data_IF_633335603884
#
_entry.id   IF_633335603884
#
_cell.length_a   1.000
_cell.length_b   1.000
_cell.length_c   1.000
_cell.angle_alpha   90.00
_cell.angle_beta   90.00
_cell.angle_gamma   90.00
#
_symmetry.space_group_name_H-M   'P 1'
#
loop_
_entity.id
_entity.type
_entity.pdbx_description
1 polymer ?
#
# COMPACT_ATOMS: atom_id res chain seq x y z
N UNK A 1 7.04 21.72 -0.84
CA UNK A 1 7.05 22.21 -2.31
C UNK A 1 7.62 21.40 -2.69
N UNK A 2 6.80 20.65 -3.88
CA UNK A 2 7.30 19.97 -4.75
C UNK A 2 8.42 20.59 -5.70
N UNK A 3 9.73 19.88 -5.40
CA UNK A 3 10.66 20.34 -6.56
C UNK A 3 10.45 20.13 -8.10
N UNK A 4 9.75 18.95 -8.12
CA UNK A 4 9.83 18.23 -9.36
C UNK A 4 8.40 17.38 -9.34
N UNK A 5 8.48 17.26 -11.23
CA UNK A 5 6.49 16.88 -11.27
C UNK A 5 6.98 15.20 -11.17
N UNK A 6 8.35 14.90 -11.52
CA UNK A 6 8.30 13.49 -11.34
C UNK A 6 8.49 13.22 -10.01
N UNK A 7 8.18 13.66 -8.75
CA UNK A 7 7.65 13.53 -7.67
C UNK A 7 6.12 13.53 -7.25
N UNK A 8 5.91 14.37 -7.79
CA UNK A 8 4.29 14.33 -7.67
C UNK A 8 3.72 13.04 -8.16
N UNK A 9 4.50 12.53 -9.74
CA UNK A 9 3.82 11.33 -10.23
C UNK A 9 4.03 10.30 -9.57
N UNK A 10 5.61 9.92 -8.89
CA UNK A 10 6.24 8.83 -7.70
C UNK A 10 4.63 8.94 -6.50
N UNK A 11 4.77 9.92 -6.05
CA UNK A 11 3.41 9.78 -5.01
C UNK A 11 2.31 9.58 -5.39
N UNK A 12 1.82 9.97 -6.45
CA UNK A 12 0.23 9.61 -7.10
C UNK A 12 0.44 8.00 -7.34
N UNK A 13 1.18 7.40 -7.79
CA UNK A 13 1.93 5.56 -7.70
C UNK A 13 1.45 5.23 -6.42
N UNK A 14 1.98 5.64 -5.73
CA UNK A 14 2.58 4.93 -4.72
C UNK A 14 0.77 5.20 -3.63
N UNK A 15 0.46 6.22 -3.84
CA UNK A 15 -0.92 6.59 -2.54
C UNK A 15 -1.93 5.60 -3.55
N UNK A 16 -1.74 5.44 -5.17
CA UNK A 16 -3.03 5.00 -5.82
C UNK A 16 -2.86 3.50 -5.25
N UNK A 17 -1.68 2.89 -5.06
CA UNK A 17 -1.29 1.33 -4.80
C UNK A 17 -1.47 1.23 -3.55
N UNK A 18 -1.10 2.15 -2.31
CA UNK A 18 -1.51 1.87 -0.84
C UNK A 18 -3.31 1.73 -1.16
N UNK A 19 -4.12 2.67 -1.77
CA UNK A 19 -5.71 2.48 -2.13
C UNK A 19 -6.60 1.51 -2.80
N UNK A 20 -5.40 0.78 -3.64
CA UNK A 20 -5.81 -0.90 -4.15
C UNK A 20 -5.24 -1.73 -3.38
N UNK A 21 -4.29 -1.71 -2.62
CA UNK A 21 -4.15 -2.90 -1.61
C UNK A 21 -5.38 -2.73 -0.28
N UNK A 22 -5.96 -1.83 -0.04
CA UNK A 22 -6.94 -1.42 1.08
C UNK A 22 -8.14 -1.30 0.59
N UNK A 23 -8.29 -1.67 -0.80
CA UNK A 23 -9.84 -1.51 -1.30
C UNK A 23 -10.67 -2.88 -1.16
N UNK A 24 -11.71 -2.58 -0.61
CA UNK A 24 -12.68 -3.60 0.09
C UNK A 24 -13.24 -4.40 -1.51
N UNK A 25 -12.66 -5.55 -1.85
CA UNK A 25 -12.98 -6.64 -2.87
C UNK A 25 -14.72 -7.45 -2.39
N UNK A 26 -14.99 -7.64 -2.95
CA UNK A 26 -16.59 -8.51 -2.74
C UNK A 26 -15.75 -9.96 -1.89
N UNK A 27 -14.93 -9.97 -2.06
CA UNK A 27 -14.13 -11.40 -1.10
C UNK A 27 -14.20 -11.22 0.10
N UNK A 28 -13.93 -12.03 0.99
CA UNK A 28 -13.88 -11.48 3.02
C UNK A 28 -12.80 -11.05 3.20
N UNK A 29 -11.85 -10.57 2.48
CA UNK A 29 -10.16 -9.97 2.22
C UNK A 29 -9.67 -9.26 1.38
N UNK A 30 -9.49 -8.13 2.08
CA UNK A 30 -9.05 -6.92 1.00
C UNK A 30 -8.37 -7.29 -0.07
N UNK A 31 -8.15 -6.62 -1.19
CA UNK A 31 -7.25 -6.77 -2.23
C UNK A 31 -5.70 -7.20 -2.05
N UNK A 32 -5.18 -6.68 -1.61
CA UNK A 32 -3.92 -6.62 -1.04
C UNK A 32 -3.49 -8.01 0.24
N UNK A 33 -4.48 -8.26 0.66
CA UNK A 33 -4.65 -9.05 1.67
C UNK A 33 -4.77 -11.08 0.30
N UNK A 34 -5.46 -10.77 -0.27
CA UNK A 34 -5.32 -11.27 -2.07
C UNK A 34 -4.23 -11.83 -2.20
N UNK A 35 -3.67 -10.96 -2.68
CA UNK A 35 -2.47 -10.96 -3.56
C UNK A 35 -1.14 -11.04 -2.58
N UNK A 36 -0.98 -11.01 -1.06
CA UNK A 36 -0.15 -12.00 -0.25
C UNK A 36 -0.11 -13.03 -0.43
N UNK A 37 -1.49 -13.60 -0.25
CA UNK A 37 -1.99 -15.06 0.04
C UNK A 37 -1.70 -15.89 -1.13
N UNK A 38 -1.70 -15.17 -2.11
CA UNK A 38 -1.57 -16.07 -4.27
C UNK A 38 -0.35 -15.73 -3.95
N UNK A 39 0.58 -14.87 -3.45
CA UNK A 39 2.21 -14.43 -3.41
C UNK A 39 2.54 -15.82 -2.64
N UNK A 40 1.74 -16.77 -1.37
CA UNK A 40 2.65 -17.41 -0.52
C UNK A 40 3.06 -16.52 0.72
N UNK A 41 2.75 -15.51 0.77
CA UNK A 41 3.08 -14.35 1.93
C UNK A 41 2.31 -14.33 3.13
N UNK A 42 2.94 -14.81 4.37
CA UNK A 42 1.62 -14.78 5.43
C UNK A 42 1.09 -13.18 5.32
N UNK A 43 -0.36 -13.67 5.61
CA UNK A 43 -0.96 -12.00 5.78
C UNK A 43 -1.14 -11.12 6.99
N UNK A 44 -0.47 -12.39 7.72
CA UNK A 44 -1.19 -12.48 9.65
C UNK A 44 -0.03 -13.17 10.19
N UNK A 45 0.97 -12.94 11.34
CA UNK A 45 1.72 -13.70 12.02
C UNK A 45 2.24 -12.85 13.26
N UNK A 46 1.57 -13.88 14.20
CA UNK A 46 1.51 -13.41 15.82
C UNK A 46 0.68 -12.38 15.67
N UNK A 47 -0.04 -11.56 15.29
CA UNK A 47 -1.15 -10.35 15.75
C UNK A 47 -0.47 -9.70 14.17
N UNK A 48 0.49 -9.93 13.72
CA UNK A 48 1.12 -8.46 12.94
C UNK A 48 0.87 -8.93 12.02
N UNK A 49 0.09 -7.89 10.76
CA UNK A 49 -0.89 -7.45 9.75
C UNK A 49 0.12 -6.92 8.83
N UNK A 50 1.18 -7.97 7.66
CA UNK A 50 1.48 -7.51 7.11
C UNK A 50 1.50 -6.44 5.81
N UNK A 51 0.32 -6.65 5.26
CA UNK A 51 -0.23 -6.25 4.21
C UNK A 51 -0.29 -4.41 4.99
N UNK A 52 -0.85 -4.70 5.93
CA UNK A 52 -1.27 -3.20 6.73
C UNK A 52 -0.22 -2.70 6.88
N UNK A 53 1.46 -3.18 7.64
CA UNK A 53 2.60 -2.73 7.17
C UNK A 53 3.10 -1.72 5.84
N UNK A 54 2.71 -2.59 5.26
CA UNK A 54 2.72 -2.55 3.74
C UNK A 54 2.41 -0.85 2.93
N UNK A 55 1.00 -1.03 3.30
CA UNK A 55 0.30 0.31 2.97
C UNK A 55 1.15 0.91 3.63
N UNK A 56 0.95 1.53 5.03
CA UNK A 56 1.42 2.60 5.95
C UNK A 56 2.83 3.15 5.36
N UNK A 57 3.97 1.71 5.14
CA UNK A 57 4.64 2.35 4.19
C UNK A 57 4.83 2.74 3.50
N UNK A 58 4.17 2.69 2.47
CA UNK A 58 3.51 3.10 1.05
C UNK A 58 3.17 4.55 1.31
N UNK A 59 2.43 4.88 2.25
CA UNK A 59 1.99 6.30 3.05
C UNK A 59 2.82 7.12 3.12
N UNK A 60 3.79 6.72 3.96
CA UNK A 60 4.45 7.53 4.70
C UNK A 60 5.52 7.82 3.26
N UNK A 61 5.91 7.07 2.85
CA UNK A 61 7.08 7.41 1.86
C UNK A 61 6.42 8.01 0.41
N UNK A 62 4.98 8.03 0.26
CA UNK A 62 4.07 8.81 -0.95
C UNK A 62 4.32 10.57 -0.38
N UNK A 63 4.12 10.59 1.25
CA UNK A 63 3.90 12.08 1.82
C UNK A 63 5.37 12.35 1.82
N UNK A 64 6.29 11.55 2.04
CA UNK A 64 8.23 12.38 1.93
C UNK A 64 8.02 12.58 0.45
N UNK A 65 7.59 12.16 -0.51
CA UNK A 65 7.73 12.53 -1.89
C UNK A 65 7.10 13.70 -2.45
N UNK A 66 5.87 14.05 -1.60
CA UNK A 66 4.72 15.10 -1.64
C UNK A 66 5.55 16.47 -1.30
N UNK A 67 6.17 16.15 0.05
CA UNK A 67 7.05 17.25 0.20
C UNK A 67 7.80 18.00 -0.12
#
# INVERSE_FOLDING_TARGET
MVKDKRFINMALILLFTSMALNFPFPHEYPYGETVATALHIPVQTEGIQYVGIAIILFLFVDLYFLV
#
